data_IF_202977800043
#
_entry.id   IF_202977800043
#
_cell.length_a   1.000
_cell.length_b   1.000
_cell.length_c   1.000
_cell.angle_alpha   90.00
_cell.angle_beta   90.00
_cell.angle_gamma   90.00
#
_symmetry.space_group_name_H-M   'P 1'
#
loop_
_entity.id
_entity.type
_entity.pdbx_description
1 polymer ?
#
# COMPACT_ATOMS: atom_id res chain seq x y z
N UNK A 1 -16.73 -32.70 6.61
CA UNK A 1 -16.10 -31.25 6.48
C UNK A 1 -15.45 -30.74 7.65
N UNK A 2 -14.44 -30.11 8.01
CA UNK A 2 -14.19 -29.25 9.20
C UNK A 2 -15.00 -27.89 9.44
N UNK A 3 -14.06 -26.94 10.20
CA UNK A 3 -14.21 -25.83 10.58
C UNK A 3 -13.76 -25.04 9.35
N UNK A 4 -14.57 -23.41 9.30
CA UNK A 4 -14.30 -22.26 8.15
C UNK A 4 -14.38 -21.46 8.87
N UNK A 5 -13.30 -20.40 8.42
CA UNK A 5 -13.24 -19.31 8.94
C UNK A 5 -12.75 -18.01 7.92
N UNK A 6 -12.86 -17.10 8.15
CA UNK A 6 -12.32 -15.99 7.59
C UNK A 6 -10.56 -15.51 8.15
N UNK A 7 -9.91 -15.16 7.68
CA UNK A 7 -8.56 -14.47 8.30
C UNK A 7 -8.77 -13.51 9.16
N UNK A 8 -9.71 -12.29 9.83
CA UNK A 8 -9.75 -11.31 10.49
C UNK A 8 -10.26 -12.40 11.66
N UNK A 9 -10.67 -13.65 11.54
CA UNK A 9 -11.49 -13.97 12.73
C UNK A 9 -10.67 -15.11 13.57
N UNK A 10 -9.38 -14.94 12.88
CA UNK A 10 -8.31 -15.84 13.54
C UNK A 10 -7.89 -14.75 14.52
N UNK A 11 -7.55 -15.37 16.14
CA UNK A 11 -7.28 -14.76 17.32
C UNK A 11 -5.70 -15.45 17.82
N UNK A 12 -5.47 -16.12 17.16
CA UNK A 12 -4.63 -17.33 17.67
C UNK A 12 -4.36 -18.76 17.25
N UNK A 13 -3.01 -19.25 17.56
CA UNK A 13 -2.83 -20.66 16.85
C UNK A 13 -3.70 -21.87 17.75
N UNK A 14 -3.63 -21.75 18.98
CA UNK A 14 -4.30 -22.64 20.12
C UNK A 14 -5.03 -23.49 19.74
N UNK A 15 -6.42 -22.81 18.83
CA UNK A 15 -7.42 -23.96 18.51
C UNK A 15 -7.27 -24.81 17.61
N UNK A 16 -5.71 -24.44 17.00
CA UNK A 16 -5.64 -25.39 15.63
C UNK A 16 -4.41 -26.35 16.28
N UNK A 17 -4.54 -26.24 17.44
CA UNK A 17 -3.76 -27.82 17.80
C UNK A 17 -3.33 -29.16 17.14
N UNK A 18 -2.56 -29.40 16.86
CA UNK A 18 -2.76 -31.16 16.02
C UNK A 18 -3.90 -31.17 14.86
N UNK A 19 -4.20 -30.15 14.12
CA UNK A 19 -4.86 -30.25 12.92
C UNK A 19 -3.95 -29.78 11.72
N UNK A 20 -4.83 -29.98 10.50
CA UNK A 20 -3.88 -29.76 9.53
C UNK A 20 -5.25 -28.60 8.70
N UNK A 21 -4.24 -27.51 8.81
CA UNK A 21 -5.04 -26.53 8.17
C UNK A 21 -4.59 -25.96 6.76
N UNK A 22 -5.17 -25.36 6.34
CA UNK A 22 -5.56 -24.68 5.01
C UNK A 22 -5.84 -23.25 5.12
N UNK A 23 -4.90 -22.56 4.69
CA UNK A 23 -5.11 -21.08 4.64
C UNK A 23 -5.26 -20.57 2.99
N UNK A 24 -5.94 -19.80 2.66
CA UNK A 24 -6.33 -19.05 0.97
C UNK A 24 -5.97 -17.98 1.01
N UNK A 25 -5.07 -17.64 0.08
CA UNK A 25 -4.06 -16.65 -0.27
C UNK A 25 -2.92 -16.34 0.25
N UNK A 26 -2.17 -15.79 -0.19
CA UNK A 26 -0.93 -15.51 -0.21
C UNK A 26 -0.44 -14.19 0.06
N UNK A 27 -0.98 -13.33 0.92
CA UNK A 27 -1.03 -11.89 1.20
C UNK A 27 -0.60 -12.13 2.53
N UNK A 28 0.05 -11.03 2.95
CA UNK A 28 0.38 -10.66 4.45
C UNK A 28 0.01 -11.24 5.47
N UNK A 29 -1.41 -11.12 5.58
CA UNK A 29 -2.55 -12.49 6.54
C UNK A 29 -2.14 -13.57 6.69
N UNK A 30 -2.09 -14.14 5.57
CA UNK A 30 -2.02 -15.40 5.44
C UNK A 30 -0.56 -16.26 5.60
N UNK A 31 0.71 -15.22 5.30
CA UNK A 31 1.72 -15.79 5.21
C UNK A 31 2.24 -15.71 7.22
N UNK A 32 1.54 -14.39 7.86
CA UNK A 32 2.00 -14.28 9.28
C UNK A 32 0.93 -15.53 9.85
N UNK A 33 -0.28 -15.81 9.90
CA UNK A 33 -1.04 -17.06 9.98
C UNK A 33 -0.38 -18.27 10.29
N UNK A 34 0.09 -18.61 8.61
CA UNK A 34 0.87 -19.80 8.20
C UNK A 34 2.06 -19.96 10.01
N UNK A 35 3.49 -18.85 9.59
CA UNK A 35 4.20 -19.00 10.42
C UNK A 35 3.65 -18.58 11.82
N UNK A 36 2.62 -17.94 12.34
CA UNK A 36 2.07 -18.75 13.63
C UNK A 36 1.69 -19.99 14.19
N UNK A 37 1.44 -20.78 13.21
CA UNK A 37 0.71 -22.01 13.37
C UNK A 37 1.40 -23.11 13.26
N UNK A 38 3.08 -22.97 12.60
CA UNK A 38 4.01 -23.69 12.76
C UNK A 38 4.37 -24.25 14.45
N UNK A 39 5.02 -25.46 14.26
CA UNK A 39 4.76 -25.68 15.78
C UNK A 39 3.51 -26.08 16.35
N UNK A 40 2.29 -25.76 15.69
CA UNK A 40 0.80 -25.80 17.18
C UNK A 40 -0.16 -26.76 16.06
N UNK A 41 -0.02 -26.29 14.69
CA UNK A 41 -1.05 -27.27 13.90
C UNK A 41 -0.06 -28.62 13.40
N UNK A 42 -0.56 -29.68 13.28
CA UNK A 42 -0.17 -30.68 12.39
C UNK A 42 0.24 -30.35 11.28
N UNK A 43 -0.34 -29.71 10.49
CA UNK A 43 0.36 -29.40 9.03
C UNK A 43 -0.52 -27.87 9.11
N UNK A 44 0.47 -27.56 8.07
CA UNK A 44 -0.03 -26.16 7.24
C UNK A 44 0.45 -25.77 6.07
N UNK A 45 -0.85 -25.76 5.14
CA UNK A 45 -0.64 -25.46 3.68
C UNK A 45 -1.08 -23.80 3.51
N UNK A 46 -0.63 -23.40 2.62
CA UNK A 46 -1.16 -22.31 1.89
C UNK A 46 -1.30 -22.71 0.49
N UNK A 47 -3.09 -22.04 -0.21
CA UNK A 47 -3.78 -22.60 -1.10
C UNK A 47 -3.41 -21.04 -1.73
N UNK A 48 -2.55 -21.12 -3.16
CA UNK A 48 -2.77 -20.00 -3.71
C UNK A 48 -3.13 -20.29 -5.58
N UNK A 49 -3.27 -19.43 -6.00
CA UNK A 49 -3.01 -19.40 -7.70
C UNK A 49 -2.69 -18.79 -8.60
N UNK A 50 -1.82 -17.53 -7.84
CA UNK A 50 -1.22 -16.99 -8.72
C UNK A 50 0.00 -16.37 -7.31
N UNK A 51 1.40 -16.35 -8.24
CA UNK A 51 2.69 -16.20 -7.59
C UNK A 51 2.84 -14.49 -6.47
N UNK A 52 3.81 -14.25 -5.67
CA UNK A 52 3.50 -13.52 -5.10
C UNK A 52 5.35 -13.12 -4.85
N UNK A 53 5.84 -11.40 -4.61
CA UNK A 53 7.20 -11.51 -3.97
C UNK A 53 7.32 -11.28 -2.30
N UNK A 54 7.85 -12.21 -1.79
CA UNK A 54 8.38 -12.31 -0.52
C UNK A 54 9.34 -10.83 -0.26
N UNK A 55 9.37 -10.10 0.50
CA UNK A 55 10.21 -9.05 0.62
C UNK A 55 10.63 -9.39 2.44
N UNK A 56 11.84 -9.03 3.09
CA UNK A 56 11.99 -9.24 4.14
C UNK A 56 11.80 -7.94 4.95
N UNK A 57 12.26 -7.65 6.03
CA UNK A 57 11.81 -6.16 6.55
C UNK A 57 13.19 -5.76 6.79
N UNK A 58 13.88 -6.24 6.58
CA UNK A 58 15.77 -5.90 7.17
C UNK A 58 16.41 -6.65 5.57
N UNK A 59 17.08 -5.77 4.73
CA UNK A 59 17.85 -5.98 3.75
C UNK A 59 19.29 -5.47 3.97
N UNK A 60 20.55 -5.71 3.91
CA UNK A 60 21.57 -5.66 3.76
C UNK A 60 22.20 -4.03 5.01
N UNK A 61 21.23 -5.06 5.99
CA UNK A 61 21.27 -4.82 7.67
C UNK A 61 20.49 -3.32 7.78
N UNK A 62 19.71 -3.09 6.82
CA UNK A 62 18.92 -2.26 6.94
C UNK A 62 17.37 -2.00 6.57
N UNK A 63 16.24 -1.26 7.46
CA UNK A 63 14.63 -1.70 6.53
C UNK A 63 14.78 -1.51 5.39
N UNK A 64 13.96 -2.19 4.79
CA UNK A 64 14.11 -2.57 3.49
C UNK A 64 12.90 -1.13 2.98
N UNK A 65 12.18 -0.72 3.54
CA UNK A 65 11.63 0.86 3.82
C UNK A 65 12.47 1.84 3.26
N UNK A 66 13.48 1.99 3.90
CA UNK A 66 14.49 2.96 3.54
C UNK A 66 15.32 3.13 2.59
N UNK A 67 15.06 1.91 1.69
CA UNK A 67 15.38 2.01 -0.02
C UNK A 67 14.04 2.85 -0.71
N UNK A 68 13.10 3.21 0.00
CA UNK A 68 12.26 4.00 -0.82
C UNK A 68 12.82 5.34 -0.62
N UNK A 69 13.68 6.06 -0.97
CA UNK A 69 14.13 7.53 -0.85
C UNK A 69 12.99 8.21 -1.47
N UNK A 70 13.11 9.74 -0.99
CA UNK A 70 12.39 10.59 -1.70
C UNK A 70 13.01 11.06 -3.04
N UNK A 71 14.33 10.72 -2.88
CA UNK A 71 14.63 10.60 -4.34
C UNK A 71 14.27 10.13 -5.75
N UNK A 72 14.63 8.83 -4.88
CA UNK A 72 14.23 7.60 -6.01
C UNK A 72 12.74 7.45 -6.27
N UNK A 73 11.76 7.90 -5.44
CA UNK A 73 10.47 8.07 -5.70
C UNK A 73 10.17 9.01 -6.64
N UNK A 74 10.79 10.50 -6.61
CA UNK A 74 10.51 11.76 -7.37
C UNK A 74 11.22 10.91 -8.80
N UNK A 75 12.40 10.58 -9.03
CA UNK A 75 12.88 10.45 -10.29
C UNK A 75 12.33 8.86 -10.58
N UNK A 76 11.39 8.14 -10.66
CA UNK A 76 10.82 6.88 -10.47
C UNK A 76 8.98 8.18 -11.24
N UNK A 77 8.80 8.51 -10.63
CA UNK A 77 7.58 9.20 -11.40
C UNK A 77 7.78 10.28 -11.97
N UNK A 78 8.92 11.07 -12.34
CA UNK A 78 8.87 11.65 -13.57
C UNK A 78 9.52 10.67 -14.56
N UNK A 79 10.05 9.36 -14.58
CA UNK A 79 10.49 8.70 -15.24
C UNK A 79 9.11 8.17 -16.03
N UNK A 80 7.79 7.69 -15.24
CA UNK A 80 6.65 6.80 -15.27
C UNK A 80 6.02 8.11 -15.84
N UNK A 81 6.23 9.21 -15.82
CA UNK A 81 5.67 10.21 -17.11
C UNK A 81 6.07 10.64 -18.08
N UNK A 82 6.73 9.96 -18.52
CA UNK A 82 7.66 10.02 -19.82
C UNK A 82 7.40 8.55 -20.63
N UNK A 83 7.96 7.39 -19.59
CA UNK A 83 8.26 6.13 -20.29
C UNK A 83 7.10 4.58 -19.40
N UNK A 84 6.02 4.93 -19.77
CA UNK A 84 5.31 4.50 -18.28
C UNK A 84 5.42 2.54 -17.84
N UNK A 85 5.55 2.42 -19.51
CA UNK A 85 5.62 0.94 -19.87
C UNK A 85 7.05 0.22 -19.30
N UNK A 86 8.09 1.25 -19.89
CA UNK A 86 9.14 0.22 -19.14
C UNK A 86 9.60 0.94 -18.15
N UNK A 87 8.93 2.29 -17.01
CA UNK A 87 9.24 1.76 -16.18
C UNK A 87 8.57 1.37 -14.82
N UNK A 88 7.41 0.38 -15.23
CA UNK A 88 6.66 -0.57 -14.99
C UNK A 88 7.90 -2.04 -15.06
N UNK A 89 8.05 -2.36 -16.10
CA UNK A 89 9.18 -3.54 -16.25
C UNK A 89 10.37 -3.63 -15.48
N UNK A 90 11.02 -2.44 -15.49
CA UNK A 90 12.45 -2.09 -14.54
C UNK A 90 11.81 -2.02 -13.11
N UNK A 91 10.76 -1.66 -12.82
CA UNK A 91 10.09 -1.93 -11.52
C UNK A 91 10.24 -3.16 -10.72
N UNK A 92 9.59 -4.37 -11.68
CA UNK A 92 9.09 -5.44 -11.64
C UNK A 92 10.35 -6.25 -11.48
N UNK A 93 11.21 -5.79 -12.47
CA UNK A 93 12.48 -6.79 -12.82
C UNK A 93 13.75 -6.58 -10.97
N UNK A 94 13.68 -4.92 -11.12
CA UNK A 94 14.33 -4.35 -9.48
C UNK A 94 13.59 -5.56 -8.21
N UNK A 95 12.33 -5.48 -8.33
CA UNK A 95 11.92 -6.34 -7.31
C UNK A 95 12.24 -7.92 -6.73
N UNK A 96 11.95 -8.07 -8.55
CA UNK A 96 12.28 -9.58 -8.70
C UNK A 96 13.24 -10.06 -8.48
N UNK A 97 14.15 -9.38 -8.69
CA UNK A 97 16.11 -9.56 -8.18
C UNK A 97 16.67 -9.26 -7.19
N UNK A 98 15.75 -7.90 -6.22
CA UNK A 98 16.72 -8.41 -4.84
C UNK A 98 15.47 -9.22 -4.11
N UNK A 99 14.50 -9.68 -4.59
CA UNK A 99 13.91 -10.96 -3.86
C UNK A 99 15.08 -12.31 -4.19
N UNK A 100 15.65 -12.26 -5.21
CA UNK A 100 15.79 -13.38 -5.95
C UNK A 100 17.32 -13.63 -4.89
N UNK A 101 17.50 -12.38 -4.92
CA UNK A 101 19.14 -12.09 -4.36
C UNK A 101 19.40 -12.01 -2.83
N UNK A 102 18.08 -11.85 -1.97
CA UNK A 102 17.73 -12.28 -0.54
C UNK A 102 17.64 -13.67 -0.41
N UNK A 103 16.85 -14.46 -1.61
CA UNK A 103 16.16 -15.76 -1.56
C UNK A 103 16.70 -16.76 -2.37
N UNK A 104 17.97 -16.90 -2.60
CA UNK A 104 18.59 -17.35 -3.87
C UNK A 104 18.28 -19.30 -4.00
N UNK A 105 17.75 -19.37 -2.83
CA UNK A 105 17.35 -21.31 -2.58
C UNK A 105 15.63 -21.24 -3.09
N UNK A 106 15.09 -20.14 -3.53
CA UNK A 106 13.93 -20.34 -3.73
C UNK A 106 13.69 -21.04 -5.24
N UNK A 107 12.62 -22.04 -4.96
CA UNK A 107 12.46 -23.46 -5.63
C UNK A 107 11.74 -22.87 -6.49
N UNK A 108 11.50 -23.41 -8.08
CA UNK A 108 10.76 -23.40 -9.16
C UNK A 108 9.02 -23.97 -8.15
N UNK A 109 9.10 -24.93 -7.95
CA UNK A 109 7.76 -25.39 -7.30
C UNK A 109 6.95 -24.64 -6.06
N UNK A 110 7.43 -23.54 -6.23
CA UNK A 110 6.70 -22.94 -4.87
C UNK A 110 5.92 -21.67 -5.56
N UNK A 111 6.26 -21.81 -7.10
CA UNK A 111 5.23 -21.15 -7.78
C UNK A 111 5.11 -19.34 -7.47
N UNK A 112 6.19 -18.96 -6.81
CA UNK A 112 6.20 -17.58 -6.34
C UNK A 112 6.54 -16.49 -6.89
N UNK A 113 6.71 -16.90 -8.53
CA UNK A 113 7.34 -16.32 -9.59
C UNK A 113 6.99 -17.23 -10.77
N UNK A 114 6.46 -16.06 -11.93
CA UNK A 114 6.08 -14.92 -12.10
C UNK A 114 5.20 -14.37 -11.46
N UNK A 115 5.36 -13.06 -10.42
CA UNK A 115 4.55 -12.53 -9.69
C UNK A 115 3.90 -11.21 -10.13
N UNK A 116 2.59 -11.26 -9.85
CA UNK A 116 2.05 -9.85 -10.84
C UNK A 116 2.39 -8.78 -10.82
N UNK A 117 1.99 -7.72 -11.67
CA UNK A 117 2.85 -6.26 -11.33
C UNK A 117 2.70 -6.22 -9.95
N UNK A 118 4.08 -5.22 -9.89
CA UNK A 118 4.60 -4.73 -8.52
C UNK A 118 3.45 -3.25 -8.31
N UNK A 119 2.90 -3.04 -9.00
CA UNK A 119 1.99 -1.47 -9.17
C UNK A 119 1.03 -2.29 -8.54
N UNK A 120 0.17 -3.58 -9.42
CA UNK A 120 -1.04 -3.81 -8.64
C UNK A 120 -0.77 -4.70 -7.06
N UNK A 121 0.25 -5.31 -7.09
CA UNK A 121 0.15 -6.25 -5.52
C UNK A 121 1.96 -5.84 -5.50
N UNK A 122 2.17 -5.08 -4.30
CA UNK A 122 3.31 -4.63 -3.38
C UNK A 122 4.37 -5.96 -3.09
N UNK A 123 3.95 -6.93 -3.20
CA UNK A 123 4.68 -8.48 -2.63
C UNK A 123 3.86 -7.97 -1.42
N UNK A 124 4.70 -9.36 -0.37
CA UNK A 124 4.34 -9.39 1.14
C UNK A 124 5.83 -9.42 1.87
N UNK A 125 5.10 -8.55 2.74
CA UNK A 125 6.36 -8.72 3.75
C UNK A 125 6.33 -9.79 5.10
N UNK A 126 7.61 -10.34 4.59
CA UNK A 126 7.31 -11.60 6.22
C UNK A 126 9.01 -11.94 5.89
N UNK A 127 9.53 -12.45 7.17
CA UNK A 127 10.46 -12.57 7.60
C UNK A 127 10.97 -14.03 7.68
N UNK A 128 10.15 -14.91 7.55
CA UNK A 128 10.02 -15.87 8.06
C UNK A 128 9.16 -16.92 6.92
N UNK A 129 8.06 -16.90 6.21
CA UNK A 129 7.15 -17.78 5.33
C UNK A 129 9.17 -18.15 4.80
N UNK A 130 9.64 -18.28 3.77
CA UNK A 130 10.82 -18.48 2.93
C UNK A 130 11.23 -19.63 3.55
N UNK A 131 11.53 -19.59 4.93
CA UNK A 131 12.41 -20.19 5.89
C UNK A 131 11.38 -21.82 6.13
N UNK A 132 10.48 -21.30 6.85
CA UNK A 132 9.21 -22.40 6.55
C UNK A 132 8.61 -23.16 4.79
N UNK A 133 8.75 -22.77 4.17
CA UNK A 133 8.98 -23.41 2.77
C UNK A 133 10.14 -23.94 2.57
N UNK A 134 11.35 -23.81 3.13
CA UNK A 134 12.37 -25.03 2.95
C UNK A 134 12.52 -25.73 3.76
N UNK A 135 12.26 -25.36 5.29
CA UNK A 135 12.03 -26.49 6.19
C UNK A 135 11.38 -27.63 6.06
N UNK A 136 10.03 -27.34 4.96
CA UNK A 136 8.69 -27.54 4.83
C UNK A 136 7.62 -28.10 5.82
N UNK A 137 7.95 -27.04 6.75
CA UNK A 137 6.83 -26.83 7.93
C UNK A 137 5.82 -26.26 7.08
N UNK A 138 5.73 -25.37 6.16
CA UNK A 138 4.63 -24.82 5.98
C UNK A 138 4.30 -25.21 4.05
N UNK A 139 3.53 -25.55 3.55
CA UNK A 139 3.63 -26.44 2.31
C UNK A 139 2.69 -25.50 1.19
N UNK A 140 2.88 -24.77 -0.08
CA UNK A 140 2.15 -24.61 -0.63
C UNK A 140 1.95 -25.34 -1.88
N UNK A 141 0.14 -25.38 -2.01
CA UNK A 141 -0.57 -26.31 -2.67
C UNK A 141 -1.37 -25.37 -3.70
N UNK A 142 -1.75 -25.99 -4.81
CA UNK A 142 -2.66 -25.17 -5.92
C UNK A 142 -4.00 -24.60 -5.18
N UNK A 143 -4.47 -23.94 -6.30
CA UNK A 143 -5.62 -23.09 -6.04
C UNK A 143 -6.97 -23.97 -5.85
N UNK A 144 -7.86 -24.01 -4.74
CA UNK A 144 -8.81 -24.83 -4.53
C UNK A 144 -9.58 -25.01 -5.47
N UNK A 145 -9.79 -26.04 -6.36
CA UNK A 145 -10.84 -26.23 -7.42
C UNK A 145 -11.93 -27.05 -6.61
N UNK A 146 -12.33 -27.53 -5.31
CA UNK A 146 -13.62 -28.02 -4.81
C UNK A 146 -13.38 -28.49 -3.95
N UNK A 147 -14.19 -28.36 -2.84
CA UNK A 147 -14.57 -29.26 -1.52
C UNK A 147 -14.88 -30.58 -1.74
N UNK A 148 -14.68 -31.68 -0.59
CA UNK A 148 -15.19 -33.25 -0.53
C UNK A 148 -15.09 -33.46 1.33
N UNK A 149 -15.45 -34.47 1.52
CA UNK A 149 -15.82 -34.49 3.14
C UNK A 149 -14.68 -34.24 4.12
N UNK A 150 -13.50 -34.88 3.67
CA UNK A 150 -12.48 -34.46 4.45
C UNK A 150 -11.60 -33.63 3.95
N UNK A 151 -11.50 -32.83 3.09
CA UNK A 151 -10.55 -31.42 2.95
C UNK A 151 -10.78 -31.11 1.18
N UNK A 152 -10.12 -30.91 0.49
CA UNK A 152 -10.28 -30.16 -0.56
C UNK A 152 -9.24 -31.16 -1.51
N UNK A 153 -9.96 -30.27 -3.12
CA UNK A 153 -8.94 -30.86 -4.62
C UNK A 153 -8.60 -29.76 -4.79
N UNK A 154 -7.24 -29.40 -4.98
CA UNK A 154 -6.10 -28.49 -5.76
C UNK A 154 -5.87 -29.09 -7.10
N UNK A 155 -5.40 -28.08 -7.85
CA UNK A 155 -5.11 -27.62 -9.08
C UNK A 155 -4.57 -29.21 -9.53
N UNK A 156 -4.86 -29.99 -10.57
CA UNK A 156 -5.32 -30.71 -11.24
C UNK A 156 -5.68 -32.07 -10.60
N UNK A 157 -6.64 -31.70 -9.50
CA UNK A 157 -7.64 -32.95 -8.75
C UNK A 157 -6.46 -33.35 -7.37
N UNK A 158 -5.63 -32.92 -7.38
CA UNK A 158 -4.40 -33.28 -6.01
C UNK A 158 -5.60 -33.36 -4.54
N UNK A 159 -5.43 -34.54 -4.13
CA UNK A 159 -6.48 -34.50 -2.64
C UNK A 159 -5.28 -33.92 -1.80
N UNK A 160 -5.93 -33.09 -0.96
CA UNK A 160 -5.28 -32.55 0.41
C UNK A 160 -6.26 -32.80 1.42
N UNK A 161 -5.91 -33.44 2.76
CA UNK A 161 -6.87 -33.83 3.89
C UNK A 161 -6.98 -32.40 4.68
N UNK A 162 -7.65 -31.72 5.30
CA UNK A 162 -7.91 -30.74 6.02
C UNK A 162 -9.14 -30.50 6.69
N UNK A 163 -8.68 -30.21 8.34
CA UNK A 163 -9.85 -30.02 9.12
C UNK A 163 -10.00 -28.49 9.47
N UNK A 164 -9.02 -27.26 9.11
CA UNK A 164 -10.11 -25.98 9.22
C UNK A 164 -9.43 -25.34 8.19
N UNK A 165 -10.06 -24.81 7.14
CA UNK A 165 -9.46 -23.62 6.36
C UNK A 165 -9.72 -21.87 6.51
N UNK A 166 -8.97 -21.72 6.57
CA UNK A 166 -8.84 -20.07 6.57
C UNK A 166 -8.47 -19.33 5.51
N UNK A 167 -9.89 -17.94 5.11
CA UNK A 167 -9.69 -17.40 3.70
C UNK A 167 -9.54 -16.00 4.42
N UNK A 168 -8.04 -16.11 4.01
CA UNK A 168 -7.39 -14.71 3.79
C UNK A 168 -7.70 -13.95 2.22
N UNK A 169 -8.75 -14.06 2.11
CA UNK A 169 -8.84 -13.57 0.83
C UNK A 169 -8.86 -12.01 0.63
N UNK A 170 -8.42 -10.94 1.29
CA UNK A 170 -8.78 -9.86 1.53
C UNK A 170 -9.69 -9.40 2.66
N UNK A 171 -10.45 -8.44 2.30
CA UNK A 171 -11.58 -7.22 3.09
C UNK A 171 -12.20 -6.33 1.92
N UNK A 172 -13.52 -6.38 2.31
CA UNK A 172 -14.23 -4.97 1.29
C UNK A 172 -14.47 -3.82 2.41
N UNK A 173 -14.79 -2.69 2.08
CA UNK A 173 -15.19 -1.45 2.63
C UNK A 173 -16.75 -1.91 2.18
N UNK A 174 -17.60 -1.14 3.33
CA UNK A 174 -18.48 -1.47 3.77
C UNK A 174 -19.10 0.44 3.76
N UNK A 175 -20.30 1.01 2.75
CA UNK A 175 -20.24 2.29 3.09
C UNK A 175 -22.30 2.85 3.22
N UNK A 176 -22.41 1.18 3.92
CA UNK A 176 -23.88 1.04 4.09
C UNK A 176 -24.84 1.74 4.77
N UNK A 177 -23.95 2.70 5.88
CA UNK A 177 -24.23 3.69 7.00
C UNK A 177 -24.46 5.39 6.14
N UNK A 178 -23.89 4.91 4.99
CA UNK A 178 -24.46 6.28 4.21
C UNK A 178 -25.33 6.56 3.50
N UNK A 179 -25.95 7.44 2.76
CA UNK A 179 -26.71 7.77 2.15
C UNK A 179 -26.71 7.14 0.79
N UNK A 180 -27.46 6.66 0.03
CA UNK A 180 -27.45 7.00 -1.27
C UNK A 180 -26.67 7.96 -2.24
N UNK A 181 -27.05 9.07 -1.70
CA UNK A 181 -26.27 10.35 -2.26
C UNK A 181 -24.77 10.51 -1.47
N UNK A 182 -24.34 10.01 -0.41
CA UNK A 182 -23.13 10.33 0.20
C UNK A 182 -22.46 9.33 -0.21
N UNK A 183 -22.81 7.80 -0.15
CA UNK A 183 -21.87 7.23 -1.19
C UNK A 183 -21.31 7.19 -2.27
N UNK A 184 -19.91 7.27 -2.12
CA UNK A 184 -19.10 7.74 -3.30
C UNK A 184 -18.44 6.68 -3.86
N UNK A 185 -19.02 5.25 -3.80
CA UNK A 185 -19.07 4.02 -4.60
C UNK A 185 -20.54 3.51 -5.78
N UNK A 186 -21.35 4.76 -5.24
CA UNK A 186 -22.56 4.48 -6.34
C UNK A 186 -22.24 5.47 -7.75
N UNK A 187 -21.85 4.84 -8.81
CA UNK A 187 -21.20 5.00 -9.98
C UNK A 187 -22.63 5.35 -11.22
N UNK A 188 -23.68 4.49 -10.81
CA UNK A 188 -24.97 4.31 -11.86
C UNK A 188 -25.14 2.71 -11.34
N UNK A 189 -25.78 2.54 -12.50
CA UNK A 189 -26.45 0.98 -12.37
C UNK A 189 -25.33 0.75 -13.59
N UNK A 190 -24.37 -0.73 -13.34
CA UNK A 190 -23.81 -1.43 -13.85
C UNK A 190 -22.48 -0.64 -14.71
N UNK A 191 -21.24 0.36 -13.45
CA UNK A 191 -20.14 0.85 -14.13
C UNK A 191 -19.77 -0.23 -14.64
N UNK A 192 -18.56 0.30 -15.65
CA UNK A 192 -17.56 -0.18 -16.57
C UNK A 192 -16.78 -0.79 -15.80
N UNK A 193 -16.53 -0.67 -14.58
CA UNK A 193 -15.36 -0.94 -13.74
C UNK A 193 -15.47 -2.42 -12.86
N UNK A 194 -17.45 -2.13 -12.24
CA UNK A 194 -17.72 -3.58 -11.72
C UNK A 194 -17.37 -4.75 -12.71
N UNK A 195 -17.82 -4.09 -14.02
CA UNK A 195 -17.79 -5.94 -15.38
C UNK A 195 -15.61 -5.71 -15.27
N UNK A 196 -15.07 -5.38 -15.19
CA UNK A 196 -13.67 -5.68 -15.01
C UNK A 196 -13.17 -6.87 -14.14
N UNK A 197 -12.35 -7.35 -14.83
CA UNK A 197 -12.47 -9.52 -14.53
C UNK A 197 -11.80 -9.19 -13.21
N UNK A 198 -10.53 -8.26 -12.92
CA UNK A 198 -9.44 -8.08 -11.36
C UNK A 198 -10.50 -7.03 -10.92
N UNK A 199 -11.61 -6.88 -11.20
CA UNK A 199 -12.19 -6.14 -9.54
C UNK A 199 -12.99 -6.65 -8.73
N UNK A 200 -13.45 -7.90 -9.38
CA UNK A 200 -13.74 -8.74 -7.90
C UNK A 200 -14.05 -8.26 -6.90
N UNK A 201 -15.27 -7.65 -6.98
CA UNK A 201 -16.10 -6.83 -5.80
C UNK A 201 -15.11 -5.63 -4.99
N UNK A 202 -14.43 -5.27 -5.33
CA UNK A 202 -13.65 -4.37 -5.15
C UNK A 202 -14.39 -3.00 -5.42
N UNK A 203 -15.41 -2.11 -4.85
CA UNK A 203 -15.84 -1.43 -4.73
C UNK A 203 -14.87 0.01 -5.60
N UNK A 204 -15.38 0.78 -6.12
CA UNK A 204 -14.58 1.78 -6.71
C UNK A 204 -15.12 4.01 -5.85
N UNK A 205 -14.50 4.23 -5.30
CA UNK A 205 -14.90 5.39 -4.74
C UNK A 205 -14.10 6.79 -5.26
N UNK A 206 -15.35 6.95 -6.19
CA UNK A 206 -15.48 8.31 -6.82
C UNK A 206 -15.22 9.29 -5.79
N UNK A 207 -14.33 9.55 -5.07
CA UNK A 207 -13.66 11.15 -4.58
C UNK A 207 -12.50 11.81 -5.17
N UNK A 208 -12.75 13.34 -4.94
CA UNK A 208 -11.63 14.18 -5.90
C UNK A 208 -10.63 14.06 -5.11
N UNK A 209 -9.63 14.05 -5.15
CA UNK A 209 -8.28 13.98 -4.98
C UNK A 209 -8.13 12.45 -3.87
N UNK A 210 -8.70 11.85 -4.22
CA UNK A 210 -8.60 10.81 -3.14
C UNK A 210 -9.89 10.67 -2.32
N UNK A 211 -9.80 12.19 -1.74
CA UNK A 211 -10.34 12.48 -0.37
C UNK A 211 -12.28 13.11 -0.31
N UNK A 212 -12.45 13.95 -0.94
CA UNK A 212 -13.30 14.60 -1.17
C UNK A 212 -14.37 14.18 -1.93
N UNK A 213 -15.75 13.84 -1.13
CA UNK A 213 -16.96 13.64 -2.31
C UNK A 213 -17.52 14.77 -3.15
N UNK A 214 -17.45 14.38 -4.12
CA UNK A 214 -17.84 15.45 -5.63
C UNK A 214 -18.76 16.77 -4.88
N UNK A 215 -19.92 16.28 -4.69
CA UNK A 215 -20.75 17.27 -3.87
C UNK A 215 -20.94 17.49 -2.95
N UNK A 216 -20.17 17.01 -1.61
CA UNK A 216 -20.28 17.51 -0.31
C UNK A 216 -18.85 17.72 0.04
N UNK A 217 -17.81 18.07 -0.72
CA UNK A 217 -16.35 18.53 -0.58
C UNK A 217 -16.86 19.31 0.81
N UNK A 218 -17.43 20.03 1.28
CA UNK A 218 -17.29 21.12 2.16
C UNK A 218 -17.62 20.35 3.84
N UNK A 219 -18.35 19.41 3.53
CA UNK A 219 -18.84 18.94 4.56
C UNK A 219 -18.75 16.94 4.51
N UNK A 220 -18.22 16.26 3.44
CA UNK A 220 -18.16 15.25 3.86
C UNK A 220 -16.34 14.56 2.90
N UNK A 221 -15.57 14.22 3.77
CA UNK A 221 -14.49 14.09 3.22
C UNK A 221 -14.57 12.01 3.88
N UNK A 222 -13.12 11.47 3.47
CA UNK A 222 -13.22 9.84 3.52
C UNK A 222 -11.05 9.86 3.43
N UNK A 223 -10.87 9.30 4.90
CA UNK A 223 -9.69 8.84 4.62
C UNK A 223 -9.80 7.46 5.15
N UNK A 224 -8.49 6.81 4.00
CA UNK A 224 -8.07 5.05 4.04
C UNK A 224 -8.72 4.94 2.58
N UNK A 225 -9.87 5.27 2.07
CA UNK A 225 -10.38 4.34 1.20
C UNK A 225 -9.33 3.51 -0.12
N UNK A 226 -8.89 4.84 -0.28
CA UNK A 226 -7.82 5.04 -1.28
C UNK A 226 -6.60 5.07 -0.72
N UNK A 227 -5.30 4.06 -2.14
CA UNK A 227 -3.85 3.98 -1.37
C UNK A 227 -3.79 5.78 -1.59
N UNK A 228 -2.61 6.00 -0.22
CA UNK A 228 -2.02 7.68 0.01
C UNK A 228 -0.53 7.09 -0.71
N UNK A 229 0.02 8.74 -0.82
CA UNK A 229 1.30 8.37 -1.54
C UNK A 229 2.88 7.98 -0.89
N UNK A 230 2.27 7.26 0.88
CA UNK A 230 3.18 6.89 1.16
C UNK A 230 2.87 5.55 1.63
N UNK A 231 3.80 4.21 1.63
CA UNK A 231 3.45 3.19 2.31
C UNK A 231 2.57 3.07 3.62
N UNK A 232 3.26 4.11 4.69
CA UNK A 232 3.01 4.55 6.03
C UNK A 232 1.44 4.94 5.66
N UNK A 233 0.73 4.16 6.46
CA UNK A 233 -0.67 4.44 6.26
C UNK A 233 -1.09 6.01 7.32
N UNK A 234 -0.01 6.17 8.33
CA UNK A 234 -0.41 7.46 9.48
C UNK A 234 0.36 8.51 8.83
N UNK A 235 1.13 8.17 8.20
CA UNK A 235 1.62 9.22 7.49
C UNK A 235 0.77 10.10 6.24
N UNK A 236 -0.04 9.34 5.44
CA UNK A 236 -0.95 9.49 4.46
C UNK A 236 -2.01 10.16 5.10
N UNK A 237 -2.94 9.42 6.35
CA UNK A 237 -3.67 10.19 7.21
C UNK A 237 -3.32 11.56 8.14
N UNK A 238 -2.26 11.72 8.53
CA UNK A 238 -1.74 12.64 8.99
C UNK A 238 -2.11 14.10 8.21
N UNK A 239 -1.42 13.91 7.19
CA UNK A 239 -1.34 14.76 6.16
C UNK A 239 -2.59 15.21 5.51
N UNK A 240 -3.36 14.02 4.91
CA UNK A 240 -4.42 14.50 4.45
C UNK A 240 -5.33 15.22 5.13
N UNK A 241 -5.69 14.81 6.57
CA UNK A 241 -6.40 15.29 7.91
C UNK A 241 -6.27 16.68 7.63
N UNK A 242 -5.13 17.34 7.34
CA UNK A 242 -4.55 18.40 7.88
C UNK A 242 -4.90 19.75 6.34
N UNK A 243 -4.74 18.72 5.07
CA UNK A 243 -5.36 19.13 4.01
C UNK A 243 -7.10 19.50 4.39
N UNK A 244 -7.88 18.31 4.41
CA UNK A 244 -9.26 18.49 4.71
C UNK A 244 -9.77 19.93 5.44
N UNK A 245 -8.81 20.03 7.14
CA UNK A 245 -9.21 20.82 7.87
C UNK A 245 -8.74 21.92 7.20
N UNK A 246 -7.84 22.54 6.56
CA UNK A 246 -7.71 23.78 5.78
C UNK A 246 -8.96 24.23 4.49
N UNK A 247 -9.23 23.09 4.12
CA UNK A 247 -10.21 23.21 3.08
C UNK A 247 -11.64 23.72 4.02
N UNK A 248 -11.93 22.93 4.85
CA UNK A 248 -13.32 23.30 5.76
C UNK A 248 -12.86 24.45 6.62
N UNK A 249 -11.92 25.20 7.03
CA UNK A 249 -11.41 26.24 7.59
C UNK A 249 -11.87 27.67 6.61
N UNK A 250 -11.89 27.34 5.05
CA UNK A 250 -11.91 28.52 4.42
C UNK A 250 -10.40 28.73 3.76
N UNK A 251 -9.29 28.48 4.02
CA UNK A 251 -8.49 28.48 4.03
C UNK A 251 -7.20 28.32 2.78
N UNK A 252 -8.09 27.18 1.95
CA UNK A 252 -8.11 26.34 0.79
C UNK A 252 -9.70 26.65 -0.16
N UNK A 253 -9.41 26.97 -1.19
CA UNK A 253 -10.98 27.13 -1.76
C UNK A 253 -10.56 26.19 -3.07
N UNK A 254 -11.30 24.71 -2.59
CA UNK A 254 -11.61 23.83 -3.67
C UNK A 254 -11.61 24.60 -5.33
N UNK A 255 -11.40 23.44 -6.06
CA UNK A 255 -12.25 24.14 -7.69
C UNK A 255 -13.84 23.55 -7.51
N UNK A 256 -14.46 24.33 -8.25
CA UNK A 256 -15.56 23.91 -8.76
C UNK A 256 -16.32 22.69 -9.42
N UNK A 257 -17.20 22.12 -8.89
CA UNK A 257 -18.15 20.54 -9.31
C UNK A 257 -17.43 20.15 -10.39
N UNK A 258 -17.73 21.38 -11.45
CA UNK A 258 -17.47 20.62 -13.26
C UNK A 258 -16.05 20.00 -12.85
N UNK A 259 -15.09 20.58 -12.33
CA UNK A 259 -13.41 20.50 -12.62
C UNK A 259 -13.36 19.38 -11.76
N UNK A 260 -13.54 18.97 -10.60
CA UNK A 260 -13.50 17.66 -9.98
C UNK A 260 -14.18 16.80 -10.13
N UNK A 261 -15.41 17.01 -11.08
CA UNK A 261 -15.95 16.07 -11.93
C UNK A 261 -14.96 15.44 -12.86
N UNK A 262 -14.45 16.38 -13.62
CA UNK A 262 -13.26 15.92 -14.78
C UNK A 262 -12.24 15.36 -13.81
N UNK A 263 -11.58 15.89 -12.90
CA UNK A 263 -10.61 15.45 -12.16
C UNK A 263 -10.79 13.75 -12.28
N UNK A 264 -12.07 12.88 -11.52
CA UNK A 264 -12.67 11.74 -11.06
C UNK A 264 -12.92 10.97 -12.04
N UNK A 265 -13.15 11.86 -13.23
CA UNK A 265 -13.18 10.81 -14.48
C UNK A 265 -11.62 10.00 -15.03
N UNK A 266 -10.81 11.38 -15.12
CA UNK A 266 -9.26 11.19 -15.40
C UNK A 266 -8.84 10.27 -14.58
N UNK A 267 -9.01 9.94 -12.73
CA UNK A 267 -8.57 9.24 -12.06
C UNK A 267 -9.36 7.60 -12.61
N UNK A 268 -10.76 7.55 -12.91
CA UNK A 268 -11.70 6.59 -13.00
C UNK A 268 -10.87 5.97 -13.94
N UNK A 269 -10.55 6.40 -15.27
CA UNK A 269 -10.35 5.78 -16.25
C UNK A 269 -8.84 5.15 -16.44
N UNK A 270 -8.14 6.15 -15.13
CA UNK A 270 -6.56 5.53 -15.31
C UNK A 270 -6.51 3.93 -14.44
N UNK A 271 -7.36 4.18 -13.52
CA UNK A 271 -7.82 2.81 -12.42
C UNK A 271 -8.29 2.00 -13.37
N UNK A 272 -9.03 2.15 -14.29
CA UNK A 272 -9.88 1.12 -14.96
C UNK A 272 -8.30 0.54 -15.62
N UNK A 273 -7.02 1.21 -16.24
CA UNK A 273 -6.14 1.13 -16.87
C UNK A 273 -5.51 0.21 -16.30
N UNK A 274 -5.18 0.14 -14.73
CA UNK A 274 -4.24 -0.79 -13.51
C UNK A 274 -5.28 -1.95 -13.06
N UNK A 275 -6.51 -1.98 -13.39
CA UNK A 275 -6.89 -3.30 -13.35
C UNK A 275 -7.27 -3.94 -14.75
N UNK A 276 -7.29 -3.46 -15.54
CA UNK A 276 -7.01 -4.76 -16.50
C UNK A 276 -5.91 -5.10 -16.72
N UNK A 277 -4.81 -4.93 -15.78
CA UNK A 277 -3.50 -5.91 -16.35
C UNK A 277 -3.87 -7.25 -14.84
N UNK A 278 -4.31 -6.49 -13.55
CA UNK A 278 -4.24 -7.25 -12.38
C UNK A 278 -5.01 -6.85 -11.26
N UNK A 279 -5.29 -7.66 -10.36
CA UNK A 279 -6.05 -7.31 -9.29
C UNK A 279 -5.51 -6.18 -8.25
N UNK A 280 -6.26 -5.04 -7.66
CA UNK A 280 -5.64 -4.18 -6.74
C UNK A 280 -6.42 -4.56 -5.59
N UNK A 281 -5.32 -3.93 -4.06
CA UNK A 281 -5.99 -3.84 -2.97
C UNK A 281 -6.73 -2.78 -2.32
N UNK A 282 -6.45 -1.27 -3.28
CA UNK A 282 -6.91 -0.28 -2.90
C UNK A 282 -6.89 0.66 -4.57
N UNK A 283 -7.84 1.46 -4.75
CA UNK A 283 -8.31 2.29 -5.89
C UNK A 283 -7.10 3.42 -5.13
N UNK A 284 -6.78 4.34 -5.87
CA UNK A 284 -5.89 5.29 -5.65
C UNK A 284 -5.58 6.92 -6.53
N UNK A 285 -5.23 7.69 -6.49
CA UNK A 285 -4.63 9.08 -7.13
C UNK A 285 -3.47 7.90 -7.81
N UNK A 286 -3.95 8.36 -9.60
CA UNK A 286 -2.63 7.79 -10.14
C UNK A 286 -1.56 8.24 -9.89
N UNK A 287 -1.01 9.07 -9.30
CA UNK A 287 0.25 9.74 -9.04
C UNK A 287 0.96 10.10 -7.89
N UNK A 288 1.36 9.01 -7.12
CA UNK A 288 1.42 9.28 -5.44
C UNK A 288 1.94 10.88 -5.15
N UNK A 289 2.98 11.06 -6.30
CA UNK A 289 4.02 12.30 -6.16
C UNK A 289 2.96 13.95 -6.55
N UNK A 290 2.02 13.94 -7.19
CA UNK A 290 1.00 14.89 -7.25
C UNK A 290 0.04 14.58 -6.01
N UNK A 291 -0.46 13.85 -5.99
CA UNK A 291 -1.07 13.76 -4.45
C UNK A 291 -0.30 14.31 -3.28
N UNK A 292 0.56 13.81 -2.81
CA UNK A 292 1.84 14.29 -2.08
C UNK A 292 1.83 16.12 -1.54
N UNK A 293 1.91 16.34 -3.19
CA UNK A 293 2.07 17.89 -3.55
C UNK A 293 1.02 18.30 -3.45
N UNK A 294 0.10 18.41 -3.92
CA UNK A 294 -1.31 18.95 -3.66
C UNK A 294 -1.82 18.98 -2.11
N UNK A 295 -1.44 17.81 -1.10
CA UNK A 295 -1.42 17.84 0.51
C UNK A 295 -0.59 18.64 0.84
N UNK A 296 0.59 19.23 0.08
CA UNK A 296 1.16 20.02 1.08
C UNK A 296 1.06 21.39 0.72
N UNK A 297 -0.06 21.71 -0.48
CA UNK A 297 -0.02 23.07 -0.94
C UNK A 297 -1.29 23.34 0.07
N UNK A 298 -2.20 22.30 -0.52
CA UNK A 298 -3.80 22.62 0.53
C UNK A 298 -2.99 22.92 2.19
N UNK A 299 -2.71 22.15 2.95
CA UNK A 299 -1.98 22.48 4.11
C UNK A 299 -1.46 22.79 4.57
N UNK A 300 -0.74 23.72 3.44
CA UNK A 300 -0.07 25.01 3.47
C UNK A 300 1.83 24.72 4.15
N UNK A 301 2.16 23.30 4.24
CA UNK A 301 3.46 23.21 4.92
C UNK A 301 4.42 23.49 4.78
N UNK A 302 4.88 24.33 3.37
CA UNK A 302 5.72 24.66 2.94
C UNK A 302 7.07 23.53 2.13
N UNK A 303 6.59 22.49 2.05
CA UNK A 303 7.33 21.07 1.90
C UNK A 303 7.63 21.83 0.23
N UNK A 304 6.68 21.77 -0.17
CA UNK A 304 7.36 22.00 -1.87
C UNK A 304 7.66 23.45 -2.50
N UNK A 305 8.03 24.53 -1.50
CA UNK A 305 8.37 25.62 -1.70
C UNK A 305 9.89 25.48 -1.32
N UNK A 306 10.29 24.22 -0.71
CA UNK A 306 11.50 23.99 -0.13
C UNK A 306 12.54 22.87 -0.88
N UNK A 307 11.18 22.54 -1.71
CA UNK A 307 12.09 20.81 -2.20
C UNK A 307 10.92 20.77 -3.95
N UNK A 308 10.81 22.05 -4.22
CA UNK A 308 9.89 21.91 -5.64
C UNK A 308 10.80 22.65 -6.67
N UNK A 309 12.31 22.49 -6.73
CA UNK A 309 13.39 23.09 -8.10
C UNK A 309 13.49 24.56 -7.93
N UNK A 310 13.08 25.31 -6.81
CA UNK A 310 12.72 27.26 -6.96
C UNK A 310 13.75 27.72 -5.80
N UNK A 311 14.08 28.97 -5.74
CA UNK A 311 14.84 29.84 -5.43
C UNK A 311 14.60 29.29 -3.53
N UNK A 312 13.98 29.15 -3.12
CA UNK A 312 13.88 28.55 -1.87
C UNK A 312 14.45 27.05 -1.17
N UNK A 313 14.31 26.22 -2.64
CA UNK A 313 15.44 25.27 -2.12
C UNK A 313 16.31 25.46 -2.68
N UNK A 314 16.93 26.12 -3.47
CA UNK A 314 18.19 26.59 -3.42
C UNK A 314 19.15 26.70 -2.43
N UNK A 315 18.60 27.69 -1.30
CA UNK A 315 18.65 28.43 -0.97
C UNK A 315 18.70 27.42 0.44
N UNK A 316 17.92 26.52 0.90
CA UNK A 316 17.83 25.81 1.62
C UNK A 316 18.70 24.65 1.92
N UNK A 317 19.34 23.91 0.55
CA UNK A 317 19.82 23.51 0.14
C UNK A 317 21.82 23.12 0.62
N UNK A 318 21.90 25.09 0.67
CA UNK A 318 23.29 25.47 0.53
C UNK A 318 23.36 26.07 1.80
N UNK A 319 22.11 26.35 2.62
CA UNK A 319 22.08 26.41 4.33
C UNK A 319 22.26 25.52 4.98
N UNK A 320 21.19 24.29 4.33
CA UNK A 320 21.10 23.31 5.64
C UNK A 320 21.56 21.93 4.34
N UNK A 321 22.79 21.87 3.51
CA UNK A 321 23.33 20.60 2.97
C UNK A 321 22.67 19.15 3.87
N UNK A 322 23.16 18.84 4.88
CA UNK A 322 23.31 17.82 5.28
C UNK A 322 21.93 17.31 6.03
N UNK A 323 21.06 18.00 6.23
CA UNK A 323 19.67 18.17 6.58
C UNK A 323 18.88 17.83 5.30
N UNK A 324 19.42 18.53 3.88
CA UNK A 324 18.41 18.76 3.18
C UNK A 324 19.08 16.72 2.62
N UNK A 325 20.40 16.68 2.42
CA UNK A 325 20.42 15.16 2.28
C UNK A 325 19.77 14.11 2.74
N UNK A 326 19.80 14.37 4.41
CA UNK A 326 18.65 13.50 5.05
C UNK A 326 17.46 13.58 4.21
N UNK A 327 16.20 14.51 4.31
CA UNK A 327 15.41 14.54 3.44
C UNK A 327 15.02 13.99 2.02
N UNK A 328 16.23 13.98 1.52
CA UNK A 328 16.48 13.49 -0.26
C UNK A 328 16.42 11.72 0.17
N UNK A 329 17.73 11.07 0.87
CA UNK A 329 18.37 10.17 0.34
C UNK A 329 18.20 9.50 1.89
N UNK A 330 17.60 9.80 2.93
CA UNK A 330 17.93 9.50 4.12
C UNK A 330 16.02 8.41 4.28
N UNK A 331 15.78 8.28 5.41
CA UNK A 331 14.59 7.95 6.03
C UNK A 331 13.12 9.26 5.77
N UNK A 332 12.29 8.66 5.32
CA UNK A 332 11.45 9.35 4.99
C UNK A 332 10.02 9.50 6.09
N UNK A 333 10.40 10.59 6.66
CA UNK A 333 9.57 10.62 8.22
C UNK A 333 8.27 12.11 8.13
N UNK A 334 7.08 11.57 8.52
CA UNK A 334 6.55 13.14 8.75
C UNK A 334 6.66 13.84 9.47
N UNK A 335 7.74 13.95 9.81
CA UNK A 335 8.53 15.29 10.25
C UNK A 335 8.93 16.82 9.67
N UNK A 336 8.97 15.89 8.63
CA UNK A 336 9.15 16.70 6.83
C UNK A 336 7.97 18.02 7.19
N UNK A 337 6.61 17.39 7.26
CA UNK A 337 5.04 18.20 7.22
C UNK A 337 5.27 19.50 7.80
N UNK A 338 5.92 19.54 8.58
CA UNK A 338 6.08 20.15 9.88
C UNK A 338 7.39 21.08 10.15
N UNK A 339 8.73 20.74 8.98
CA UNK A 339 9.85 21.71 9.34
C UNK A 339 9.82 22.99 8.63
N UNK A 340 9.20 23.51 7.81
CA UNK A 340 9.04 24.71 7.29
C UNK A 340 7.78 25.40 7.73
N UNK A 341 7.94 26.60 7.69
CA UNK A 341 6.93 27.89 8.12
C UNK A 341 6.55 27.36 6.91
N UNK A 342 4.94 27.40 7.03
CA UNK A 342 4.15 27.18 6.69
C UNK A 342 3.33 28.74 5.78
N UNK A 343 2.53 28.57 4.59
CA UNK A 343 1.84 29.58 4.01
C UNK A 343 0.42 30.33 5.45
N UNK A 344 0.35 31.70 5.42
CA UNK A 344 -0.55 32.45 6.02
C UNK A 344 -1.77 31.59 6.64
N UNK A 345 -2.58 30.67 7.65
CA UNK A 345 -3.65 30.05 7.83
C UNK A 345 -3.17 28.48 8.05
N UNK A 346 -1.95 28.23 7.38
CA UNK A 346 -2.06 27.21 7.13
C UNK A 346 -1.22 26.15 8.48
N UNK A 347 -1.22 25.08 8.17
CA UNK A 347 -0.02 23.92 9.20
C UNK A 347 1.16 24.60 10.07
N UNK A 348 0.94 24.99 11.34
CA UNK A 348 1.96 25.29 11.82
C UNK A 348 3.52 24.55 11.67
N UNK A 349 4.68 25.28 11.56
CA UNK A 349 5.66 24.87 12.18
C UNK A 349 6.01 23.74 13.27
N UNK A 350 6.81 22.70 13.43
CA UNK A 350 6.59 22.16 14.89
C UNK A 350 8.69 22.19 15.06
N UNK A 351 8.89 22.88 16.25
CA UNK A 351 10.44 23.39 16.16
C UNK A 351 11.45 22.11 16.64
N UNK A 352 10.53 21.11 16.95
CA UNK A 352 11.62 19.45 17.00
C UNK A 352 11.32 18.61 15.55
N UNK A 353 10.79 19.17 14.54
CA UNK A 353 10.99 18.63 13.31
C UNK A 353 12.43 18.51 13.09
N UNK A 354 12.92 19.60 12.66
CA UNK A 354 14.43 19.26 12.43
C UNK A 354 15.20 18.36 13.47
N UNK A 355 15.05 18.27 14.68
CA UNK A 355 15.98 17.34 15.31
C UNK A 355 15.86 15.86 15.14
N UNK A 356 14.27 15.62 15.27
CA UNK A 356 13.97 14.12 14.81
C UNK A 356 14.17 13.67 13.46
N UNK A 357 13.85 14.77 12.24
CA UNK A 357 15.02 14.26 11.29
C UNK A 357 16.39 13.65 11.31
N UNK A 358 17.31 14.30 12.36
CA UNK A 358 18.34 13.95 12.50
C UNK A 358 18.36 12.27 12.64
N UNK A 359 17.47 12.40 14.35
CA UNK A 359 17.30 11.09 15.28
C UNK A 359 17.17 10.51 14.14
N UNK A 360 15.81 10.45 13.54
CA UNK A 360 15.39 8.94 12.51
C UNK A 360 16.29 8.55 11.47
N UNK A 361 17.33 9.64 11.21
CA UNK A 361 18.29 9.07 10.34
C UNK A 361 20.02 8.57 11.13
N UNK A 362 19.44 8.34 12.28
CA UNK A 362 20.65 7.49 13.32
C UNK A 362 21.65 9.20 13.47
N UNK A 363 21.53 10.08 13.73
CA UNK A 363 22.36 11.38 13.72
C UNK A 363 21.97 12.62 14.67
N UNK A 364 22.93 13.22 15.32
CA UNK A 364 22.70 14.41 16.10
C UNK A 364 22.69 16.02 15.34
N UNK A 365 21.86 16.79 15.03
CA UNK A 365 21.99 17.71 14.84
C UNK A 365 23.24 18.57 14.65
N UNK A 366 24.19 19.57 13.71
CA UNK A 366 25.45 19.97 14.26
C UNK A 366 25.39 21.29 15.14
N UNK A 367 23.81 21.92 15.61
CA UNK A 367 23.77 22.64 16.94
C UNK A 367 23.81 21.78 18.52
N UNK A 368 24.11 20.76 18.23
CA UNK A 368 24.02 19.46 19.85
C UNK A 368 25.31 19.18 19.65
N UNK A 369 25.87 19.07 18.91
CA UNK A 369 27.65 18.76 18.85
C UNK A 369 27.92 20.04 19.62
#
# INVERSE_FOLDING_TARGET
MGKTLMGKEYKGPEEFRDKKVLIVGMANTACDIAVDLVGIAQEVHISHRSGTRIIPRMMDGKPTINAITRQLTGAMSLFERWLPSIGEWVGDRFATTKMLRNYPDIKPEWNLLPAPPFKNTLGVINDHIIDRLSDGSVKLVGGIESFYSLGVFTDGGKKTEVDTVIFCTGNYFDYSILSPEADPTRLGDSSEWDHMEHSNGLLYPRLYQTLFHPNFADSLAFLGPCRGFSFAVHSNADLASQAISQVWKGNYVLPGIAERNRWCEKNYRASLGVIKNWRTFRTGHFSAGEFERWLNDVAGTGVNEHLGWGWKEWKFWWSERELYGLIKRGVNTPFLYRLFEGRQGGRKKWEGAKREIWKANGRVPLEDR
#
